data_IF_418688147005
#
_entry.id   IF_418688147005
#
_cell.length_a   1.000
_cell.length_b   1.000
_cell.length_c   1.000
_cell.angle_alpha   90.00
_cell.angle_beta   90.00
_cell.angle_gamma   90.00
#
_symmetry.space_group_name_H-M   'P 1'
#
loop_
_entity.id
_entity.type
_entity.pdbx_description
1 polymer ?
#
# COMPACT_ATOMS: atom_id res chain seq x y z
N UNK A 1 -4.77 -22.30 -19.07
CA UNK A 1 -5.50 -23.68 -18.75
C UNK A 1 -6.51 -23.35 -19.09
N UNK A 2 -7.36 -21.93 -19.81
CA UNK A 2 -8.46 -21.69 -20.73
C UNK A 2 -8.26 -21.41 -21.87
N UNK A 3 -6.96 -21.17 -22.09
CA UNK A 3 -6.80 -20.58 -23.44
C UNK A 3 -5.24 -20.91 -24.14
N UNK A 4 -4.87 -21.64 -23.16
CA UNK A 4 -3.34 -22.46 -23.53
C UNK A 4 -2.38 -21.39 -24.06
N UNK A 5 -2.15 -19.88 -24.26
CA UNK A 5 -1.66 -19.20 -24.03
C UNK A 5 -0.67 -18.83 -23.37
N UNK A 6 0.78 -18.14 -24.28
CA UNK A 6 1.62 -17.92 -23.34
C UNK A 6 1.31 -16.08 -23.09
N UNK A 7 1.27 -15.15 -21.77
CA UNK A 7 1.59 -13.79 -22.08
C UNK A 7 2.60 -13.64 -22.07
N UNK A 8 3.01 -12.61 -23.13
CA UNK A 8 4.20 -11.60 -23.23
C UNK A 8 3.69 -10.39 -21.88
N UNK A 9 5.17 -10.31 -21.39
CA UNK A 9 5.09 -9.62 -20.24
C UNK A 9 5.79 -8.31 -19.94
N UNK A 10 6.53 -8.03 -21.33
CA UNK A 10 7.78 -7.10 -21.03
C UNK A 10 7.61 -5.98 -20.87
N UNK A 11 6.12 -5.60 -21.40
CA UNK A 11 5.65 -4.17 -20.96
C UNK A 11 5.00 -3.86 -19.74
N UNK A 12 5.33 -5.15 -18.87
CA UNK A 12 4.13 -4.65 -17.74
C UNK A 12 4.86 -3.43 -16.61
N UNK A 13 5.96 -3.43 -16.52
CA UNK A 13 6.75 -2.10 -15.78
C UNK A 13 7.62 -1.13 -16.75
N UNK A 14 6.98 -1.21 -18.34
CA UNK A 14 6.90 0.24 -18.86
C UNK A 14 6.55 1.94 -18.04
N UNK A 15 7.16 2.74 -18.62
CA UNK A 15 6.76 3.96 -18.28
C UNK A 15 5.12 4.58 -18.94
N UNK A 16 4.53 3.86 -18.46
CA UNK A 16 3.03 4.37 -19.18
C UNK A 16 2.63 5.73 -19.32
N UNK A 17 3.22 6.81 -18.58
CA UNK A 17 2.86 8.08 -18.63
C UNK A 17 3.61 8.51 -19.90
N UNK A 18 4.42 7.86 -20.59
CA UNK A 18 4.96 8.23 -22.16
C UNK A 18 4.15 8.46 -22.92
N UNK A 19 4.02 9.49 -24.01
CA UNK A 19 3.17 10.07 -24.99
C UNK A 19 4.11 10.02 -26.03
N UNK A 20 3.80 9.86 -27.21
CA UNK A 20 3.31 8.79 -27.86
C UNK A 20 3.60 7.11 -27.15
N UNK A 21 2.47 6.29 -26.78
CA UNK A 21 2.54 4.86 -26.64
C UNK A 21 3.34 4.28 -27.90
N UNK A 22 4.13 3.51 -27.55
CA UNK A 22 4.62 2.45 -27.91
C UNK A 22 4.04 2.00 -29.31
N UNK A 23 3.96 1.45 -29.71
CA UNK A 23 3.27 -0.01 -30.51
C UNK A 23 3.30 -1.04 -29.35
N UNK A 24 4.60 -1.55 -29.48
CA UNK A 24 4.50 -2.87 -28.63
C UNK A 24 3.55 -2.88 -27.03
N UNK A 25 4.08 -1.23 -26.42
CA UNK A 25 3.30 -1.09 -25.05
C UNK A 25 1.35 -0.96 -25.48
N UNK A 26 0.67 -0.43 -26.75
CA UNK A 26 -0.53 -0.69 -27.47
C UNK A 26 -0.48 -2.11 -27.28
N UNK A 27 -0.08 -2.92 -28.08
CA UNK A 27 -0.49 -4.49 -28.11
C UNK A 27 -0.38 -5.02 -26.99
N UNK A 28 0.25 -5.02 -26.46
CA UNK A 28 0.40 -5.25 -24.70
C UNK A 28 -0.82 -5.00 -24.28
N UNK A 29 -1.20 -3.74 -24.17
CA UNK A 29 -2.78 -3.16 -23.46
C UNK A 29 -3.81 -4.07 -23.84
N UNK A 30 -3.73 -4.15 -25.05
CA UNK A 30 -5.16 -4.92 -26.36
C UNK A 30 -4.82 -6.30 -26.05
N UNK A 31 -3.96 -6.66 -25.55
CA UNK A 31 -3.66 -8.60 -25.26
C UNK A 31 -4.65 -8.49 -23.74
N UNK A 32 -4.18 -7.54 -22.80
CA UNK A 32 -4.82 -7.80 -21.43
C UNK A 32 -5.99 -7.49 -21.68
N UNK A 33 -6.33 -6.84 -22.48
CA UNK A 33 -7.95 -6.98 -22.87
C UNK A 33 -8.81 -8.43 -23.48
N UNK A 34 -8.28 -8.10 -24.90
CA UNK A 34 -8.57 -9.58 -25.23
C UNK A 34 -8.68 -10.72 -24.85
N UNK A 35 -7.59 -11.19 -24.46
CA UNK A 35 -7.51 -12.51 -23.27
C UNK A 35 -8.84 -12.71 -22.40
N UNK A 36 -9.53 -11.07 -21.36
CA UNK A 36 -10.44 -11.26 -20.81
C UNK A 36 -11.50 -11.85 -21.32
N UNK A 37 -11.72 -11.16 -22.21
CA UNK A 37 -13.00 -11.53 -23.29
C UNK A 37 -13.26 -12.53 -23.67
N UNK A 38 -12.06 -13.37 -24.08
CA UNK A 38 -11.92 -14.94 -24.59
C UNK A 38 -12.24 -15.51 -23.21
N UNK A 39 -11.79 -15.34 -22.42
CA UNK A 39 -11.89 -16.84 -21.10
C UNK A 39 -13.27 -16.30 -20.23
N UNK A 40 -13.79 -14.90 -20.66
CA UNK A 40 -15.17 -14.31 -19.93
C UNK A 40 -16.48 -15.38 -19.84
N UNK A 41 -16.65 -16.20 -21.45
CA UNK A 41 -18.23 -16.60 -21.22
C UNK A 41 -17.49 -18.32 -20.94
N UNK A 42 -16.73 -19.12 -20.80
CA UNK A 42 -16.02 -20.38 -19.82
C UNK A 42 -16.09 -19.60 -18.59
N UNK A 43 -15.59 -19.18 -18.43
CA UNK A 43 -15.66 -18.67 -16.32
C UNK A 43 -17.16 -18.63 -16.03
N UNK A 44 -17.73 -17.81 -16.47
CA UNK A 44 -19.36 -17.60 -16.09
C UNK A 44 -20.07 -18.48 -16.83
N UNK A 45 -19.75 -19.55 -17.46
CA UNK A 45 -20.69 -21.06 -17.40
C UNK A 45 -20.24 -21.61 -16.28
N UNK A 46 -19.11 -21.49 -16.07
CA UNK A 46 -18.62 -22.61 -14.61
C UNK A 46 -19.17 -21.64 -13.23
N UNK A 47 -19.25 -20.56 -13.40
CA UNK A 47 -20.46 -19.73 -11.90
C UNK A 47 -21.84 -20.13 -12.26
N UNK A 48 -22.03 -20.42 -13.46
CA UNK A 48 -23.70 -20.76 -13.52
C UNK A 48 -24.01 -22.16 -13.18
N UNK A 49 -23.11 -22.84 -13.71
CA UNK A 49 -23.18 -24.28 -13.87
C UNK A 49 -23.11 -24.57 -12.08
N UNK A 50 -22.30 -23.68 -11.61
CA UNK A 50 -22.26 -24.00 -9.70
C UNK A 50 -23.31 -23.18 -9.15
N UNK A 51 -24.25 -22.79 -9.98
CA UNK A 51 -24.85 -22.12 -8.87
C UNK A 51 -24.54 -20.72 -7.85
N UNK A 52 -23.61 -20.24 -8.47
CA UNK A 52 -22.67 -19.28 -7.53
C UNK A 52 -22.55 -18.03 -8.25
N UNK A 53 -23.45 -17.48 -8.84
CA UNK A 53 -24.11 -15.66 -9.88
C UNK A 53 -24.09 -14.95 -8.70
N UNK A 54 -24.64 -15.09 -7.84
CA UNK A 54 -25.03 -14.18 -6.13
C UNK A 54 -23.99 -14.14 -5.49
N UNK A 55 -23.11 -14.53 -4.76
CA UNK A 55 -21.83 -15.31 -4.46
C UNK A 55 -20.77 -13.96 -5.50
N UNK A 56 -20.61 -14.10 -6.56
CA UNK A 56 -19.89 -13.53 -7.20
C UNK A 56 -20.29 -12.37 -7.79
N UNK A 57 -21.13 -11.80 -7.61
CA UNK A 57 -22.15 -10.67 -7.66
C UNK A 57 -21.72 -9.49 -6.61
N UNK A 58 -21.95 -10.23 -5.25
CA UNK A 58 -21.53 -9.59 -4.23
C UNK A 58 -20.02 -9.06 -3.86
N UNK A 59 -19.05 -10.28 -3.79
CA UNK A 59 -17.85 -10.26 -4.43
C UNK A 59 -17.40 -9.02 -4.74
N UNK A 60 -18.01 -8.90 -6.39
CA UNK A 60 -17.68 -7.97 -7.34
C UNK A 60 -18.10 -6.54 -6.83
N UNK A 61 -19.32 -6.30 -6.03
CA UNK A 61 -19.66 -5.17 -5.67
C UNK A 61 -19.09 -4.37 -4.71
N UNK A 62 -18.36 -5.71 -3.91
CA UNK A 62 -17.37 -4.74 -2.50
C UNK A 62 -16.66 -4.23 -3.41
N UNK A 63 -15.64 -4.47 -4.49
CA UNK A 63 -14.76 -4.38 -5.20
C UNK A 63 -14.90 -2.69 -5.63
N UNK A 64 -16.24 -2.66 -5.93
CA UNK A 64 -16.82 -0.84 -6.26
C UNK A 64 -16.63 -0.05 -4.93
N UNK A 65 -16.64 -0.25 -3.58
CA UNK A 65 -16.37 0.49 -2.58
C UNK A 65 -15.52 1.38 -2.66
N UNK A 66 -15.73 2.99 -2.82
CA UNK A 66 -14.82 3.62 -2.80
C UNK A 66 -14.01 4.00 -1.72
N UNK A 67 -14.10 3.18 -0.77
CA UNK A 67 -13.28 3.03 0.93
C UNK A 67 -12.38 1.77 0.64
N UNK A 68 -12.25 1.21 -0.33
CA UNK A 68 -11.09 -0.03 -0.40
C UNK A 68 -9.99 1.33 -1.50
N UNK A 69 -10.63 2.02 -2.18
CA UNK A 69 -9.16 2.64 -2.84
C UNK A 69 -8.66 3.86 -1.99
N UNK A 70 -9.44 4.80 -1.26
CA UNK A 70 -9.30 5.78 -0.23
C UNK A 70 -8.79 5.93 0.82
N UNK A 71 -7.61 5.76 0.87
CA UNK A 71 -7.01 5.21 2.96
C UNK A 71 -7.12 6.62 3.12
N UNK A 72 -7.57 6.45 4.34
CA UNK A 72 -8.10 7.10 5.64
C UNK A 72 -6.87 7.45 5.79
N UNK A 73 -5.61 8.41 5.79
CA UNK A 73 -5.32 8.64 6.15
C UNK A 73 -4.85 8.41 7.65
N UNK A 74 -5.58 8.70 8.72
CA UNK A 74 -6.12 9.09 10.51
C UNK A 74 -5.98 7.29 10.42
N UNK A 75 -6.41 6.12 9.66
CA UNK A 75 -6.26 4.85 9.63
C UNK A 75 -5.17 4.23 9.12
N UNK A 76 -4.28 4.39 8.41
CA UNK A 76 -3.19 3.87 7.58
C UNK A 76 -2.84 3.33 8.61
N UNK A 77 -1.70 3.57 9.86
CA UNK A 77 -1.68 2.78 10.80
C UNK A 77 -2.19 1.52 10.95
N UNK A 78 -3.48 1.13 11.10
CA UNK A 78 -4.16 -0.04 11.53
C UNK A 78 -3.52 -1.02 10.18
N UNK A 79 -3.06 -0.69 8.99
CA UNK A 79 -2.97 -1.75 8.19
C UNK A 79 -1.29 -2.01 7.85
N UNK A 80 -0.84 -1.67 9.16
CA UNK A 80 0.46 -1.97 9.61
C UNK A 80 0.93 -3.41 10.37
N UNK A 81 1.63 -4.06 9.36
CA UNK A 81 1.47 -5.49 10.44
C UNK A 81 2.45 -5.17 11.89
N UNK A 82 2.04 -5.28 12.97
CA UNK A 82 3.08 -5.02 13.98
C UNK A 82 2.66 -5.85 14.86
N UNK A 83 3.67 -6.71 15.50
CA UNK A 83 3.73 -8.14 16.47
C UNK A 83 3.23 -7.52 17.55
N UNK A 84 4.06 -6.52 18.21
CA UNK A 84 4.67 -5.69 19.57
C UNK A 84 4.71 -4.50 19.65
N UNK A 85 4.15 -3.50 19.95
CA UNK A 85 4.48 -2.58 20.37
C UNK A 85 3.70 -1.75 21.53
N UNK A 86 4.87 -0.70 22.29
CA UNK A 86 3.96 -0.04 23.02
C UNK A 86 3.54 1.05 22.94
N UNK A 87 2.36 1.63 23.80
CA UNK A 87 1.36 2.41 23.21
C UNK A 87 2.16 3.68 22.31
N UNK A 88 3.21 4.25 23.24
CA UNK A 88 3.89 4.88 22.63
C UNK A 88 4.44 4.77 21.33
N UNK A 89 4.75 3.90 21.36
CA UNK A 89 5.54 3.23 19.30
C UNK A 89 4.29 3.63 18.94
N UNK A 90 3.25 2.85 18.70
CA UNK A 90 1.72 2.86 18.07
C UNK A 90 1.38 4.74 18.06
N UNK A 91 1.69 5.75 19.18
CA UNK A 91 1.22 7.09 18.78
C UNK A 91 2.58 7.60 17.51
N UNK A 92 4.05 7.61 17.82
CA UNK A 92 4.51 7.66 16.66
C UNK A 92 4.37 7.30 15.51
N UNK A 93 3.95 5.92 15.71
CA UNK A 93 3.39 5.00 13.93
C UNK A 93 2.16 5.69 13.54
N UNK A 94 1.63 5.84 14.27
CA UNK A 94 0.36 6.34 13.53
C UNK A 94 0.37 7.79 13.04
N UNK A 95 1.08 8.51 13.63
CA UNK A 95 1.70 10.06 12.88
C UNK A 95 2.52 9.55 11.73
N UNK A 96 4.22 8.79 11.82
CA UNK A 96 4.41 8.84 10.25
C UNK A 96 3.86 8.17 9.12
N UNK A 97 2.76 6.89 9.57
CA UNK A 97 1.85 6.71 8.59
C UNK A 97 1.30 7.83 8.05
N UNK A 98 0.13 8.33 8.62
CA UNK A 98 -0.67 9.63 8.27
C UNK A 98 0.32 10.11 7.60
N UNK A 99 1.44 10.95 7.92
CA UNK A 99 2.39 11.73 7.14
C UNK A 99 2.76 11.23 5.82
N UNK A 100 2.66 9.91 5.69
CA UNK A 100 3.36 9.29 4.70
C UNK A 100 2.41 8.69 3.36
N UNK A 101 1.20 8.52 3.96
CA UNK A 101 -0.01 8.56 3.12
C UNK A 101 0.16 9.76 2.42
N UNK A 102 0.02 10.93 3.20
CA UNK A 102 -0.14 12.29 2.80
C UNK A 102 1.22 12.57 1.78
N UNK A 103 2.12 12.09 1.46
CA UNK A 103 2.98 12.66 0.99
C UNK A 103 3.02 11.90 0.03
N UNK A 104 2.34 10.24 -0.25
CA UNK A 104 2.16 9.19 -1.00
C UNK A 104 1.37 9.83 -2.30
N UNK A 105 0.32 10.87 -1.63
CA UNK A 105 -1.18 11.17 -2.48
C UNK A 105 -0.04 12.34 -3.27
N UNK A 106 0.29 13.41 -2.19
CA UNK A 106 1.00 14.66 -2.92
C UNK A 106 1.52 14.04 -3.98
N UNK A 107 2.42 12.97 -4.08
CA UNK A 107 3.73 12.72 -5.43
C UNK A 107 3.20 11.72 -6.12
N UNK A 108 1.81 11.26 -5.80
CA UNK A 108 1.30 10.42 -6.60
C UNK A 108 2.27 9.13 -7.09
N UNK A 109 2.53 8.65 -5.78
CA UNK A 109 3.87 7.37 -5.76
C UNK A 109 3.29 6.44 -4.46
N UNK A 110 3.51 5.30 -5.11
CA UNK A 110 3.20 3.85 -3.97
C UNK A 110 3.77 4.33 -2.64
N UNK A 111 2.76 3.65 -1.33
CA UNK A 111 3.68 3.99 -0.33
C UNK A 111 5.18 3.01 -0.25
N UNK A 112 5.20 1.78 -0.80
CA UNK A 112 6.56 1.27 -0.55
C UNK A 112 7.48 2.21 -1.59
N UNK A 113 7.49 2.73 -2.24
CA UNK A 113 8.54 3.46 -3.10
C UNK A 113 9.55 4.87 -2.05
N UNK A 114 7.95 5.30 -1.13
CA UNK A 114 8.52 6.14 -0.09
C UNK A 114 9.12 5.65 0.72
N UNK A 115 8.79 5.02 1.55
CA UNK A 115 9.06 4.37 2.83
C UNK A 115 8.33 3.02 3.46
N UNK A 116 8.80 1.57 3.40
CA UNK A 116 7.98 0.54 3.77
C UNK A 116 7.48 0.65 5.07
N UNK A 117 6.39 -0.26 4.85
CA UNK A 117 5.70 -0.68 6.38
C UNK A 117 7.01 -1.26 7.52
N UNK A 118 7.78 -1.93 7.36
CA UNK A 118 8.99 -2.54 8.45
C UNK A 118 9.76 -1.11 8.56
N UNK A 119 10.19 -0.77 7.50
CA UNK A 119 10.81 0.64 7.94
C UNK A 119 10.16 1.52 8.63
N UNK A 120 9.31 1.97 8.32
CA UNK A 120 8.23 3.01 9.09
C UNK A 120 8.16 2.17 10.55
N UNK A 121 7.68 1.25 10.65
CA UNK A 121 8.34 0.40 12.27
C UNK A 121 9.30 1.09 12.90
N UNK A 122 10.68 0.54 12.53
CA UNK A 122 11.97 0.62 12.35
C UNK A 122 12.02 2.12 12.99
N UNK A 123 12.11 2.62 12.44
CA UNK A 123 11.92 4.77 12.28
C UNK A 123 11.01 5.13 13.70
N UNK A 124 9.97 4.44 13.92
CA UNK A 124 8.90 4.59 15.13
C UNK A 124 9.57 3.97 16.45
N UNK A 125 9.96 2.92 16.37
CA UNK A 125 11.12 2.25 17.43
C UNK A 125 12.73 3.02 17.70
N UNK A 126 13.38 3.71 16.82
CA UNK A 126 14.40 3.79 17.06
C UNK A 126 14.51 5.36 17.22
N UNK A 127 13.11 6.26 16.68
CA UNK A 127 13.00 8.05 17.27
C UNK A 127 14.10 8.14 17.19
N UNK A 128 14.81 8.66 15.55
CA UNK A 128 15.52 9.14 14.87
C UNK A 128 15.66 10.72 15.60
N UNK A 129 16.78 11.13 16.16
CA UNK A 129 16.64 12.68 16.27
C UNK A 129 17.70 13.26 15.73
N UNK A 130 18.29 13.17 14.86
CA UNK A 130 19.14 13.96 13.69
C UNK A 130 19.26 12.86 12.45
N UNK A 131 19.38 13.49 11.59
CA UNK A 131 19.66 12.91 9.98
C UNK A 131 20.76 11.54 9.84
N UNK A 132 21.77 11.93 10.50
CA UNK A 132 22.68 10.72 10.28
C UNK A 132 22.11 9.36 10.86
N UNK A 133 21.43 9.72 11.91
CA UNK A 133 21.01 8.41 13.24
C UNK A 133 20.31 7.66 11.79
N UNK A 134 19.31 7.78 10.65
CA UNK A 134 18.33 7.35 9.66
C UNK A 134 19.53 5.96 8.88
N UNK A 135 20.71 6.29 8.96
CA UNK A 135 21.92 5.01 8.27
C UNK A 135 21.56 4.33 8.43
N UNK A 136 21.54 4.02 10.50
CA UNK A 136 21.69 3.47 11.15
C UNK A 136 20.32 2.31 11.45
N UNK A 137 19.00 2.60 10.12
CA UNK A 137 17.64 2.25 10.49
C UNK A 137 17.77 1.05 9.45
N UNK A 138 17.32 -0.20 9.57
CA UNK A 138 17.58 -1.49 8.61
C UNK A 138 16.36 -0.88 7.31
N UNK A 139 16.16 -1.04 6.53
CA UNK A 139 15.38 -1.17 5.44
C UNK A 139 15.01 0.27 5.11
N UNK A 140 16.27 1.30 5.17
CA UNK A 140 15.82 3.04 4.86
C UNK A 140 16.33 2.78 3.34
N UNK A 141 15.39 3.39 2.68
CA UNK A 141 15.78 4.05 1.24
C UNK A 141 16.54 4.79 1.07
N UNK A 142 17.74 4.92 0.26
CA UNK A 142 18.39 5.93 -0.27
C UNK A 142 18.14 6.95 -0.60
N UNK A 143 16.87 7.14 -1.36
CA UNK A 143 16.69 8.16 -2.36
C UNK A 143 15.32 9.17 -1.30
N UNK A 144 15.57 8.57 0.16
CA UNK A 144 14.27 9.59 0.41
C UNK A 144 15.67 11.20 0.79
N UNK A 145 14.88 11.68 0.90
CA UNK A 145 15.12 13.58 0.92
C UNK A 145 15.42 14.19 1.89
N UNK A 146 16.96 14.78 2.31
CA UNK A 146 16.10 15.34 3.35
C UNK A 146 15.55 16.56 4.36
N UNK A 147 14.86 16.81 3.32
CA UNK A 147 13.34 17.57 3.84
C UNK A 147 12.39 16.47 4.20
N UNK A 148 12.29 15.46 3.69
CA UNK A 148 11.29 14.24 4.09
C UNK A 148 12.12 14.01 5.46
N UNK A 149 13.45 13.47 5.48
CA UNK A 149 14.39 13.03 6.76
C UNK A 149 13.81 14.18 8.00
N UNK A 150 13.69 15.51 7.69
CA UNK A 150 13.69 16.55 8.44
C UNK A 150 11.82 16.57 8.82
N UNK A 151 10.91 16.37 8.32
CA UNK A 151 9.55 16.27 8.69
C UNK A 151 9.49 15.48 9.36
N UNK A 152 10.00 13.52 8.61
CA UNK A 152 9.77 12.61 9.96
C UNK A 152 10.60 13.34 11.49
N UNK A 153 11.21 13.60 11.69
CA UNK A 153 11.93 13.87 12.59
C UNK A 153 10.95 15.73 13.88
N UNK A 154 10.41 16.36 12.76
CA UNK A 154 9.23 16.72 13.43
C UNK A 154 7.93 16.31 13.52
N UNK A 155 7.53 15.33 13.11
CA UNK A 155 6.61 14.32 13.63
C UNK A 155 6.76 13.20 14.60
N UNK A 156 7.99 12.88 14.70
CA UNK A 156 8.53 12.26 15.96
C UNK A 156 8.53 13.03 17.12
N UNK A 157 9.17 14.40 16.95
CA UNK A 157 8.76 15.30 18.06
C UNK A 157 7.55 15.61 18.77
N UNK A 158 6.53 15.95 17.78
CA UNK A 158 5.03 16.21 17.67
C UNK A 158 4.80 14.83 18.51
N UNK A 159 4.48 13.66 18.26
CA UNK A 159 4.36 12.58 18.34
C UNK A 159 4.45 12.28 20.05
N UNK A 160 5.28 12.72 20.82
CA UNK A 160 6.11 12.35 22.05
C UNK A 160 5.65 13.93 23.02
N UNK A 161 5.20 14.82 22.01
CA UNK A 161 4.09 15.98 22.99
C UNK A 161 2.76 15.73 23.55
N UNK A 162 2.28 14.86 22.58
CA UNK A 162 0.83 13.97 22.93
C UNK A 162 0.73 13.62 24.40
N UNK A 163 -0.38 13.99 24.83
CA UNK A 163 -0.64 13.27 26.27
C UNK A 163 -1.40 11.40 25.41
N UNK A 164 -0.45 11.46 26.77
CA UNK A 164 -0.06 9.24 26.75
C UNK A 164 -1.85 8.68 26.89
N UNK A 165 -2.60 9.75 27.54
CA UNK A 165 -3.98 9.15 27.58
C UNK A 165 -4.72 9.07 26.49
N UNK A 166 -4.17 9.68 25.32
CA UNK A 166 -4.50 9.77 23.84
C UNK A 166 -4.05 8.72 22.98
N UNK A 167 -2.89 7.96 23.49
CA UNK A 167 -2.33 7.09 22.92
C UNK A 167 -2.63 5.83 21.90
N UNK A 168 -2.72 5.00 21.28
CA UNK A 168 -3.37 3.99 21.14
C UNK A 168 -3.53 3.11 21.52
N UNK A 169 -4.35 2.46 21.93
CA UNK A 169 -3.89 1.15 23.45
C UNK A 169 -3.91 0.36 22.25
N UNK A 170 -3.30 -0.82 22.82
CA UNK A 170 -2.80 -2.69 22.25
C UNK A 170 -4.17 -2.83 22.23
N UNK A 171 -4.81 -2.99 21.73
CA UNK A 171 -6.32 -4.01 21.25
C UNK A 171 -5.41 -4.91 20.55
N UNK A 172 -5.15 -6.15 21.75
CA UNK A 172 -4.58 -7.36 21.03
C UNK A 172 -5.53 -7.89 19.39
N UNK A 173 -4.81 -7.48 18.73
CA UNK A 173 -4.93 -7.87 17.28
C UNK A 173 -5.05 -9.47 17.15
N UNK A 174 -6.81 -9.73 17.15
CA UNK A 174 -6.94 -11.27 17.24
C UNK A 174 -6.29 -11.77 16.35
N UNK A 175 -5.81 -12.84 16.40
CA UNK A 175 -5.40 -13.96 15.73
C UNK A 175 -6.41 -14.18 14.86
N UNK A 176 -6.77 -13.97 13.83
CA UNK A 176 -8.06 -15.24 13.18
C UNK A 176 -6.98 -16.13 12.30
N UNK A 177 -7.51 -16.80 12.55
CA UNK A 177 -6.38 -18.13 12.69
C UNK A 177 -7.06 -17.82 10.86
#
# INVERSE_FOLDING_TARGET
>A
KFLSLSINKENQFTNWLQRPLTKSQLDYAISDVTHLIKIFPSINKLILDAGRQEWVIKEIEQLYKKDLYDVNPEEAWKRIKIKYSKPETLNILKILAKWRENKCKERNIPRNRLIRDETLVNISLFKPKKIDLFKKIRGMPKNVSHNDLNEIIKMINIAEKIDSNTWPQVSIFNKKS
#
